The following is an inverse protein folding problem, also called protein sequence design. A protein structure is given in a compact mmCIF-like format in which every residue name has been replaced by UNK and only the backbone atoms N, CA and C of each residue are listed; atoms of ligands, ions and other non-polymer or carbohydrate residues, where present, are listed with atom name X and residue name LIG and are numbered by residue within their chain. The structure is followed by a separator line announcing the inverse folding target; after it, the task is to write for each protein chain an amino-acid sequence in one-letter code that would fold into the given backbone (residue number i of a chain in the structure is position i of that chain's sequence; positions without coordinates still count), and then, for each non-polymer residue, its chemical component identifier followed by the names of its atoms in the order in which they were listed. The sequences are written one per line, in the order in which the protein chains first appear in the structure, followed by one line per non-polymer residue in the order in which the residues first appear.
data_IF_621921552588
#
_entry.id   IF_621921552588
#
_cell.length_a   1.000
_cell.length_b   1.000
_cell.length_c   1.000
_cell.angle_alpha   90.00
_cell.angle_beta   90.00
_cell.angle_gamma   90.00
#
_symmetry.space_group_name_H-M   'P 1'
#
loop_
_entity.id
_entity.type
_entity.pdbx_description
1 polymer ?
#
# COMPACT_ATOMS: atom_id res chain seq x y z
N UNK A 1 -20.10 19.91 -48.19
CA UNK A 1 -20.04 20.00 -47.77
C UNK A 1 -20.42 18.40 -46.95
N UNK A 2 -19.29 17.20 -46.68
CA UNK A 2 -19.83 16.25 -46.36
C UNK A 2 -20.07 15.76 -44.71
N UNK A 3 -21.38 15.87 -44.48
CA UNK A 3 -22.01 15.43 -43.16
C UNK A 3 -21.27 13.83 -42.42
N UNK A 4 -20.12 13.99 -41.30
CA UNK A 4 -20.22 12.88 -40.60
C UNK A 4 -21.34 12.34 -40.32
N UNK A 5 -21.81 10.84 -40.40
CA UNK A 5 -23.28 10.27 -39.67
C UNK A 5 -22.42 10.12 -37.98
N UNK A 6 -23.44 10.32 -37.23
CA UNK A 6 -23.65 10.61 -35.85
C UNK A 6 -23.47 9.12 -35.73
N UNK A 7 -22.35 8.93 -34.65
CA UNK A 7 -22.14 7.71 -34.10
C UNK A 7 -23.36 7.13 -33.06
N UNK A 8 -23.50 6.43 -33.41
CA UNK A 8 -24.84 5.53 -32.31
C UNK A 8 -24.49 5.33 -31.01
N UNK A 9 -24.94 6.00 -29.70
CA UNK A 9 -24.75 5.60 -28.49
C UNK A 9 -24.31 4.08 -28.28
N UNK A 10 -23.28 4.05 -27.52
CA UNK A 10 -22.87 2.40 -26.82
C UNK A 10 -23.84 2.55 -25.66
N UNK A 11 -24.62 1.48 -26.09
CA UNK A 11 -25.57 0.78 -25.17
C UNK A 11 -25.13 0.05 -24.49
N UNK A 12 -24.55 0.19 -23.14
CA UNK A 12 -23.99 -1.11 -22.36
C UNK A 12 -25.36 -2.12 -22.02
N UNK A 13 -25.28 -3.33 -22.48
CA UNK A 13 -25.84 -4.35 -21.85
C UNK A 13 -25.33 -5.11 -20.74
N UNK A 14 -26.24 -4.70 -19.94
CA UNK A 14 -26.17 -5.14 -18.46
C UNK A 14 -26.34 -6.47 -18.37
N UNK A 15 -24.92 -7.56 -18.38
CA UNK A 15 -24.70 -8.98 -18.69
C UNK A 15 -24.86 -9.44 -16.92
N UNK A 16 -25.80 -9.90 -17.01
CA UNK A 16 -26.24 -10.56 -15.25
C UNK A 16 -24.88 -11.14 -14.97
N UNK A 17 -24.64 -10.63 -13.85
CA UNK A 17 -23.50 -11.10 -13.00
C UNK A 17 -23.98 -12.47 -12.10
N UNK A 18 -23.45 -13.54 -13.00
CA UNK A 18 -23.33 -14.73 -12.14
C UNK A 18 -22.91 -14.61 -10.51
N UNK A 19 -24.14 -15.03 -9.35
CA UNK A 19 -23.18 -15.12 -8.00
C UNK A 19 -21.91 -15.77 -8.12
N UNK A 20 -20.95 -15.09 -7.32
CA UNK A 20 -19.63 -15.79 -7.17
C UNK A 20 -20.16 -16.37 -6.22
N UNK A 21 -19.83 -17.98 -6.02
CA UNK A 21 -19.65 -18.80 -5.27
C UNK A 21 -18.74 -18.16 -4.00
N UNK A 22 -19.56 -18.08 -2.42
CA UNK A 22 -18.85 -17.53 -1.43
C UNK A 22 -17.65 -18.01 -1.41
N UNK A 23 -16.62 -17.77 -1.35
CA UNK A 23 -15.33 -18.60 -0.99
C UNK A 23 -15.69 -18.91 0.62
N UNK A 24 -14.89 -19.70 0.67
CA UNK A 24 -14.67 -20.94 1.82
C UNK A 24 -13.76 -19.94 2.62
N UNK A 25 -14.19 -19.22 3.73
CA UNK A 25 -13.40 -18.94 4.52
C UNK A 25 -12.15 -19.46 5.61
N UNK A 26 -10.73 -19.19 4.45
CA UNK A 26 -9.50 -20.38 4.67
C UNK A 26 -8.68 -19.23 5.47
N UNK A 27 -8.91 -19.72 7.26
CA UNK A 27 -8.39 -18.84 8.24
C UNK A 27 -6.89 -19.58 8.32
N UNK A 28 -5.78 -18.93 7.75
CA UNK A 28 -4.74 -19.79 8.02
C UNK A 28 -4.32 -20.03 9.72
N UNK A 29 -4.06 -21.24 9.99
CA UNK A 29 -4.41 -21.46 11.72
C UNK A 29 -2.43 -20.93 12.05
N UNK A 30 -3.30 -20.25 13.88
CA UNK A 30 -2.76 -19.32 14.24
C UNK A 30 -1.34 -19.32 14.65
N UNK A 31 -0.38 -20.33 14.24
CA UNK A 31 1.00 -20.76 14.14
C UNK A 31 1.55 -20.53 12.98
N UNK A 32 0.71 -19.93 11.80
CA UNK A 32 1.39 -19.61 11.13
C UNK A 32 1.85 -18.10 10.78
N UNK A 33 0.80 -17.80 11.59
CA UNK A 33 1.28 -16.01 11.42
C UNK A 33 2.22 -15.95 12.45
N UNK A 34 2.68 -14.71 11.69
CA UNK A 34 3.92 -13.90 12.55
C UNK A 34 4.35 -12.45 12.75
N UNK A 35 4.78 -11.88 13.66
CA UNK A 35 5.15 -10.73 13.14
C UNK A 35 6.03 -10.23 12.22
N UNK A 36 5.76 -9.23 11.65
CA UNK A 36 7.01 -8.46 10.75
C UNK A 36 8.06 -8.28 11.22
N UNK A 37 9.24 -8.85 11.72
CA UNK A 37 10.47 -7.96 12.25
C UNK A 37 11.28 -6.89 11.39
N UNK A 38 11.79 -5.90 12.41
CA UNK A 38 12.08 -4.86 11.67
C UNK A 38 12.87 -3.95 12.37
N UNK A 39 13.92 -3.09 12.21
CA UNK A 39 14.83 -2.80 13.08
C UNK A 39 14.43 -0.79 12.21
N UNK A 40 13.96 0.39 13.43
CA UNK A 40 14.06 1.40 12.92
C UNK A 40 15.15 2.07 13.46
N UNK A 41 15.69 3.09 11.96
CA UNK A 41 16.42 3.95 12.37
C UNK A 41 16.28 5.44 12.47
N UNK A 42 16.75 5.83 13.92
CA UNK A 42 16.76 6.77 14.23
C UNK A 42 17.50 8.66 13.41
N UNK A 43 18.25 8.24 12.52
CA UNK A 43 18.94 8.90 11.76
C UNK A 43 18.86 7.52 9.93
N UNK A 44 18.06 8.26 9.36
CA UNK A 44 17.79 7.42 8.06
C UNK A 44 19.22 7.83 7.18
N UNK A 45 18.87 6.13 6.53
CA UNK A 45 19.93 5.98 5.90
C UNK A 45 20.33 6.68 5.06
N UNK A 46 22.02 7.24 4.66
CA UNK A 46 22.54 8.14 3.40
C UNK A 46 21.54 8.07 2.19
N UNK A 47 21.64 8.84 1.64
CA UNK A 47 20.85 8.63 -0.05
C UNK A 47 21.99 7.79 -0.91
N UNK A 48 21.67 7.24 -2.06
CA UNK A 48 22.77 6.74 -2.56
C UNK A 48 22.94 7.55 -3.58
N UNK A 49 23.99 6.80 -4.26
CA UNK A 49 24.66 8.04 -5.55
C UNK A 49 24.23 8.58 -6.46
N UNK A 50 23.72 9.64 -6.89
CA UNK A 50 22.73 9.98 -7.57
C UNK A 50 23.05 9.76 -8.73
N UNK A 51 22.00 9.43 -9.78
CA UNK A 51 22.35 9.11 -11.47
C UNK A 51 21.44 9.77 -12.29
N UNK A 52 21.71 10.61 -12.68
CA UNK A 52 20.56 11.58 -13.32
C UNK A 52 19.78 12.60 -12.50
N UNK A 53 18.60 12.27 -12.65
CA UNK A 53 17.28 12.80 -11.57
C UNK A 53 16.77 11.96 -11.17
N UNK A 54 17.36 10.74 -10.68
CA UNK A 54 17.34 9.66 -9.99
C UNK A 54 18.17 8.59 -9.03
N UNK A 55 18.03 8.02 -8.32
CA UNK A 55 18.78 7.32 -7.17
C UNK A 55 17.94 6.14 -6.94
N UNK A 56 18.91 5.11 -7.03
CA UNK A 56 18.48 3.53 -6.66
C UNK A 56 17.57 4.02 -5.11
N UNK A 57 16.56 3.39 -5.47
CA UNK A 57 15.59 3.22 -4.14
C UNK A 57 16.12 2.00 -3.27
N UNK A 58 16.55 2.45 -1.58
CA UNK A 58 16.08 1.19 -1.20
C UNK A 58 15.54 2.07 0.44
N UNK A 59 14.94 1.74 1.15
CA UNK A 59 14.21 1.25 2.58
C UNK A 59 15.38 2.48 3.08
N UNK A 60 14.99 3.82 3.79
CA UNK A 60 16.15 4.29 4.66
C UNK A 60 16.03 4.51 6.16
N UNK A 61 14.59 4.31 6.34
CA UNK A 61 14.44 4.32 7.86
C UNK A 61 14.26 3.14 8.59
N UNK A 62 14.18 2.14 7.72
CA UNK A 62 14.20 0.98 8.67
C UNK A 62 14.55 -0.33 8.06
N UNK A 63 15.13 -1.43 8.88
CA UNK A 63 15.95 -2.44 8.24
C UNK A 63 14.74 -3.69 8.72
N UNK A 64 14.42 -4.43 7.40
CA UNK A 64 13.45 -5.42 7.32
C UNK A 64 14.59 -6.93 7.74
N UNK A 65 14.23 -7.81 8.56
CA UNK A 65 14.93 -8.77 8.89
C UNK A 65 14.61 -10.01 7.87
N UNK A 66 15.61 -10.53 7.28
CA UNK A 66 15.75 -11.14 6.15
C UNK A 66 14.88 -11.03 4.62
N UNK A 67 14.89 -9.66 5.06
CA UNK A 67 14.59 -9.20 3.56
C UNK A 67 15.41 -8.67 2.24
N UNK A 68 15.25 -9.62 0.91
CA UNK A 68 15.51 -9.40 -0.38
C UNK A 68 15.42 -8.11 -0.57
N UNK A 69 16.54 -7.55 -1.40
CA UNK A 69 16.14 -6.68 -2.42
C UNK A 69 14.96 -6.73 -3.62
N UNK A 70 14.31 -5.85 -3.90
CA UNK A 70 13.67 -6.13 -5.51
C UNK A 70 14.46 -6.94 -6.22
N UNK A 71 13.60 -7.75 -7.30
CA UNK A 71 14.21 -8.33 -8.13
C UNK A 71 14.72 -7.53 -9.21
N UNK A 72 14.09 -6.76 -9.70
CA UNK A 72 14.30 -5.30 -10.67
C UNK A 72 14.67 -4.30 -9.82
N UNK A 73 16.03 -3.42 -10.62
CA UNK A 73 16.53 -2.37 -9.72
C UNK A 73 15.17 -1.17 -9.44
N UNK A 74 15.02 -0.66 -8.60
CA UNK A 74 13.84 0.51 -8.00
C UNK A 74 14.60 1.35 -7.82
N UNK A 75 14.06 2.51 -8.52
CA UNK A 75 14.68 3.90 -8.71
C UNK A 75 13.70 5.13 -7.99
N UNK A 76 13.42 6.58 -7.54
CA UNK A 76 13.07 6.87 -6.84
C UNK A 76 13.79 8.50 -7.29
N UNK A 77 12.79 9.90 -7.77
CA UNK A 77 13.63 10.98 -7.57
C UNK A 77 14.46 11.29 -6.47
N UNK A 78 15.56 12.15 -7.20
CA UNK A 78 16.42 13.30 -5.76
C UNK A 78 15.33 13.94 -5.11
N UNK A 79 13.93 14.63 -5.25
CA UNK A 79 13.25 15.46 -4.79
C UNK A 79 12.60 13.91 -3.76
N UNK A 80 12.37 13.17 -3.59
CA UNK A 80 11.32 12.11 -3.00
C UNK A 80 12.22 11.38 -2.52
N UNK A 81 14.00 11.34 -2.34
CA UNK A 81 15.06 10.49 -1.62
C UNK A 81 15.01 11.37 -0.99
N UNK A 82 15.08 13.15 -0.85
CA UNK A 82 15.63 13.75 -0.03
C UNK A 82 14.24 13.98 1.36
N UNK A 83 13.04 13.36 1.26
CA UNK A 83 12.33 13.54 2.24
C UNK A 83 12.31 12.50 3.04
N UNK A 84 13.27 12.81 4.57
CA UNK A 84 12.78 11.54 5.29
C UNK A 84 11.75 10.57 5.57
N UNK A 85 11.71 9.42 5.75
CA UNK A 85 10.45 8.70 5.63
C UNK A 85 9.97 8.98 7.02
N UNK A 86 9.03 9.01 7.99
CA UNK A 86 8.46 9.00 8.97
C UNK A 86 8.55 7.86 10.43
N UNK A 87 8.40 7.70 11.44
CA UNK A 87 9.05 6.70 12.01
C UNK A 87 8.21 5.87 11.70
N UNK A 88 7.61 4.60 11.67
CA UNK A 88 6.98 3.79 11.57
C UNK A 88 6.11 3.05 12.99
N UNK A 89 5.11 3.08 13.36
CA UNK A 89 4.65 2.65 14.19
C UNK A 89 3.79 1.47 14.20
N UNK A 90 3.89 0.74 13.48
CA UNK A 90 3.49 -0.38 13.32
C UNK A 90 3.90 -1.65 13.21
N UNK A 91 3.69 -2.59 14.07
CA UNK A 91 4.43 -4.19 13.34
C UNK A 91 3.22 -5.17 12.47
N UNK A 92 3.01 -5.09 11.58
CA UNK A 92 1.77 -5.72 10.62
C UNK A 92 2.23 -7.51 10.73
N UNK A 93 1.36 -8.31 10.63
CA UNK A 93 1.22 -9.82 11.19
C UNK A 93 1.31 -10.49 9.79
N UNK A 94 1.92 -11.64 9.44
CA UNK A 94 1.82 -12.00 8.16
C UNK A 94 2.04 -13.69 8.03
N UNK A 95 1.64 -14.36 7.69
CA UNK A 95 1.89 -15.44 7.17
C UNK A 95 3.47 -15.88 7.38
N UNK A 96 3.81 -16.36 8.25
CA UNK A 96 5.59 -16.83 8.29
C UNK A 96 6.31 -17.18 7.20
N UNK A 97 7.48 -16.72 7.21
CA UNK A 97 8.40 -16.76 6.19
C UNK A 97 8.22 -16.27 5.10
N UNK A 98 7.12 -15.53 4.76
CA UNK A 98 6.49 -14.59 3.32
C UNK A 98 8.31 -13.81 3.14
N UNK A 99 8.57 -13.09 3.83
CA UNK A 99 9.75 -12.13 3.24
C UNK A 99 11.45 -13.07 3.47
N UNK A 100 11.29 -13.84 4.30
CA UNK A 100 12.36 -14.61 4.07
C UNK A 100 12.40 -15.75 3.17
N UNK A 101 11.26 -15.92 2.49
CA UNK A 101 11.42 -16.64 1.31
C UNK A 101 11.27 -15.68 -0.02
N UNK A 102 11.63 -14.43 0.04
CA UNK A 102 11.84 -13.92 -1.19
C UNK A 102 10.41 -13.16 -1.43
N UNK A 103 9.36 -13.32 -1.10
CA UNK A 103 8.07 -13.22 -1.52
C UNK A 103 7.56 -11.58 -1.28
N UNK A 104 8.17 -10.95 -0.67
CA UNK A 104 8.00 -9.77 -0.79
C UNK A 104 9.38 -9.19 -0.45
N UNK A 105 9.94 -8.72 -0.86
CA UNK A 105 11.24 -7.80 -1.04
C UNK A 105 11.35 -6.43 -0.08
N UNK A 106 12.82 -6.43 0.55
CA UNK A 106 12.54 -4.69 1.33
C UNK A 106 11.70 -3.69 1.01
N UNK A 107 11.62 -3.48 -0.08
CA UNK A 107 10.84 -2.28 -0.37
C UNK A 107 9.14 -2.55 -0.39
N UNK A 108 8.60 -3.73 -0.77
CA UNK A 108 7.62 -4.16 -0.49
C UNK A 108 6.62 -4.33 0.81
N UNK A 109 7.97 -4.90 1.78
CA UNK A 109 7.39 -5.03 2.90
C UNK A 109 7.22 -3.27 3.51
N UNK A 110 8.75 -3.07 3.42
CA UNK A 110 8.32 -1.29 4.00
C UNK A 110 7.02 -0.60 3.63
N UNK A 111 6.43 -0.76 2.27
CA UNK A 111 5.63 -0.52 2.03
C UNK A 111 3.93 -0.74 2.73
N UNK A 112 4.24 -2.04 3.18
CA UNK A 112 2.95 -2.85 4.25
C UNK A 112 3.14 -1.99 5.83
N UNK A 113 4.48 -2.07 6.10
CA UNK A 113 5.02 -1.44 7.52
C UNK A 113 4.13 -0.36 7.64
N UNK A 114 4.63 0.90 6.31
CA UNK A 114 3.72 2.31 6.49
C UNK A 114 2.51 2.41 6.48
N UNK A 115 1.65 1.52 5.63
CA UNK A 115 0.52 1.28 5.32
C UNK A 115 -0.16 0.80 6.69
N UNK A 116 0.22 -0.07 7.06
CA UNK A 116 -0.27 -0.66 8.89
C UNK A 116 0.06 0.56 9.63
N UNK A 117 1.26 1.39 9.96
CA UNK A 117 1.34 2.68 10.98
C UNK A 117 0.47 3.55 10.26
N UNK A 118 0.03 3.66 8.93
CA UNK A 118 -1.13 4.86 8.60
C UNK A 118 -2.47 4.18 9.09
N UNK A 119 -2.90 2.92 8.67
CA UNK A 119 -4.11 2.45 9.09
C UNK A 119 -4.55 2.57 10.77
N UNK A 120 -3.35 2.72 11.39
CA UNK A 120 -3.47 2.34 12.89
C UNK A 120 -3.50 3.84 13.25
N UNK A 121 -3.74 5.44 12.47
CA UNK A 121 -4.34 6.21 13.13
C UNK A 121 -5.52 6.99 12.73
N UNK A 122 -6.45 7.14 13.35
CA UNK A 122 -7.26 7.93 12.90
C UNK A 122 -7.34 9.38 12.42
N UNK A 123 -8.22 9.78 11.35
CA UNK A 123 -8.05 11.46 11.03
C UNK A 123 -8.70 12.28 11.93
N UNK A 124 -8.09 13.30 12.74
CA UNK A 124 -8.54 14.17 13.35
C UNK A 124 -9.58 14.93 13.09
N UNK A 125 -10.67 14.62 13.95
CA UNK A 125 -11.70 15.07 14.26
C UNK A 125 -13.22 13.46 14.02
N UNK A 126 -14.36 14.66 13.76
CA UNK A 126 -15.60 13.64 13.34
C UNK A 126 -15.89 14.24 12.01
N UNK A 127 -16.55 13.42 11.25
CA UNK A 127 -16.62 13.90 9.56
C UNK A 127 -18.29 13.55 9.16
N UNK A 128 -18.80 13.60 8.64
CA UNK A 128 -20.33 13.07 8.00
C UNK A 128 -19.55 12.97 6.28
N UNK A 129 -19.99 11.90 6.00
CA UNK A 129 -19.91 11.61 4.13
C UNK A 129 -21.02 13.02 3.33
N UNK A 130 -20.38 13.69 2.70
CA UNK A 130 -21.21 14.79 1.39
C UNK A 130 -20.87 14.16 0.35
N UNK A 131 -21.52 14.92 -0.39
CA UNK A 131 -21.92 14.18 -2.48
C UNK A 131 -21.48 12.41 -2.62
N UNK A 132 -22.99 11.87 -2.07
CA UNK A 132 -22.84 10.56 -1.96
C UNK A 132 -21.86 9.97 -2.20
N UNK A 133 -21.14 10.53 -0.49
CA UNK A 133 -19.56 9.60 -0.09
C UNK A 133 -18.28 10.12 -0.83
N UNK A 134 -18.35 10.93 -1.27
CA UNK A 134 -17.09 11.49 -2.38
C UNK A 134 -16.41 12.53 -2.02
N UNK A 135 -17.22 13.32 -0.13
CA UNK A 135 -16.18 14.47 0.24
C UNK A 135 -16.58 13.73 1.83
N UNK A 136 -15.75 14.49 2.14
CA UNK A 136 -16.03 14.69 3.75
C UNK A 136 -16.62 15.98 4.45
N UNK A 137 -17.36 16.54 5.45
CA UNK A 137 -17.05 17.33 6.05
C UNK A 137 -17.33 16.99 7.60
N UNK A 138 -16.47 18.27 8.45
CA UNK A 138 -16.02 17.95 9.78
C UNK A 138 -17.68 18.31 10.62
N UNK A 139 -18.07 17.02 11.51
CA UNK A 139 -19.68 17.47 11.99
C UNK A 139 -19.20 17.03 13.18
N UNK A 140 -19.84 17.50 14.39
CA UNK A 140 -19.66 17.32 15.42
C UNK A 140 -20.34 15.45 16.01
N UNK A 141 -21.74 15.52 14.90
CA UNK A 141 -22.19 14.15 15.46
C UNK A 141 -21.70 13.00 13.97
N UNK A 142 -20.78 13.50 13.65
CA UNK A 142 -20.03 12.55 12.29
C UNK A 142 -19.43 11.67 13.17
N UNK A 143 -18.63 10.90 11.97
CA UNK A 143 -18.09 9.37 12.71
C UNK A 143 -16.60 9.83 12.16
N UNK A 144 -15.68 9.25 13.32
CA UNK A 144 -14.22 8.94 13.21
C UNK A 144 -13.81 8.36 11.95
N UNK A 145 -12.73 8.43 11.03
CA UNK A 145 -12.26 7.79 9.76
C UNK A 145 -10.90 7.97 10.07
N UNK A 146 -10.80 6.05 9.75
CA UNK A 146 -9.17 6.02 9.63
C UNK A 146 -8.00 6.91 9.09
N UNK A 147 -6.97 7.33 8.68
CA UNK A 147 -5.99 7.71 8.22
C UNK A 147 -5.49 6.33 6.59
N UNK A 148 -6.16 7.28 5.51
CA UNK A 148 -5.46 5.88 4.05
C UNK A 148 -3.75 6.37 3.89
N UNK A 149 -3.68 5.36 3.40
CA UNK A 149 -2.52 5.08 2.72
C UNK A 149 -2.30 5.33 1.00
N UNK A 150 -1.62 5.77 0.24
CA UNK A 150 -1.25 6.31 -1.14
C UNK A 150 -0.20 5.56 -1.35
N UNK A 151 -0.73 4.84 -2.40
CA UNK A 151 0.69 3.54 -2.67
C UNK A 151 0.79 3.92 -4.45
N UNK A 152 1.87 4.52 -4.46
CA UNK A 152 1.91 5.62 -5.94
C UNK A 152 3.29 5.00 -6.66
N UNK A 153 3.33 3.96 -6.28
CA UNK A 153 5.02 3.54 -6.85
C UNK A 153 4.44 3.19 -8.88
N UNK A 154 6.00 3.13 -9.03
CA UNK A 154 5.73 3.06 -10.91
C UNK A 154 5.18 1.74 -11.05
N UNK A 155 5.15 1.19 -12.36
CA UNK A 155 5.24 0.00 -12.97
C UNK A 155 5.73 -0.65 -12.72
N UNK A 156 6.09 -2.06 -12.16
CA UNK A 156 6.90 -2.79 -12.05
C UNK A 156 7.61 -2.90 -10.61
N UNK A 157 6.71 -1.94 -9.84
CA UNK A 157 7.44 -2.27 -8.17
C UNK A 157 6.18 -3.70 -7.60
N UNK A 158 5.59 -4.04 -8.35
CA UNK A 158 4.85 -5.13 -7.65
C UNK A 158 3.81 -5.05 -6.85
N UNK A 159 3.17 -3.74 -7.30
CA UNK A 159 1.94 -2.85 -6.37
C UNK A 159 1.06 -4.16 -5.89
N UNK A 160 0.69 -4.98 -6.78
CA UNK A 160 -0.35 -5.95 -6.14
C UNK A 160 -0.15 -7.21 -5.29
N UNK A 161 1.52 -7.11 -5.32
CA UNK A 161 1.41 -7.72 -3.58
C UNK A 161 1.56 -7.17 -2.52
N UNK A 162 2.16 -5.85 -2.55
CA UNK A 162 2.02 -4.90 -1.54
C UNK A 162 0.17 -4.61 -1.53
N UNK A 163 -0.32 -4.67 -1.81
CA UNK A 163 -1.99 -4.38 -1.83
C UNK A 163 -2.26 -5.83 -0.85
N UNK A 164 -1.97 -6.93 -1.47
CA UNK A 164 -2.42 -8.31 -1.02
C UNK A 164 -1.64 -8.47 0.16
N UNK A 165 -0.46 -7.91 0.79
CA UNK A 165 0.09 -7.87 2.33
C UNK A 165 -0.70 -7.14 2.93
N UNK A 166 -1.40 -6.01 2.47
CA UNK A 166 -1.76 -5.04 3.43
C UNK A 166 -3.27 -5.44 3.80
N UNK A 167 -3.49 -6.45 2.91
CA UNK A 167 -5.22 -7.31 3.06
C UNK A 167 -4.92 -8.14 3.73
N UNK A 168 -3.82 -8.83 3.57
CA UNK A 168 -3.78 -10.13 4.01
C UNK A 168 -3.55 -9.45 5.93
N UNK A 169 -2.52 -8.98 5.77
CA UNK A 169 -2.36 -8.03 7.11
C UNK A 169 -3.63 -7.59 8.42
N UNK A 170 -4.76 -7.34 7.88
CA UNK A 170 -6.03 -7.22 8.61
C UNK A 170 -6.75 -7.97 8.25
N UNK A 171 -6.70 -9.60 7.35
CA UNK A 171 -7.39 -10.69 7.65
C UNK A 171 -7.09 -11.64 8.71
N UNK A 172 -5.75 -11.53 9.27
CA UNK A 172 -5.25 -12.07 9.86
C UNK A 172 -5.15 -11.75 11.54
#
# INVERSE_FOLDING_TARGET
QSSLPARAPFRLVAVPRRPLPTPARITPPASAIGSLTYQSLETPAPLAPQVGHYLPYRPSRIVIDGAAGHPTPLVESVAMGSIAAPMPEAVPQLPNGLVAKGLLSAAQAETLIYAASAHARDLPGRFEPEDKGCSLRASAEGQVYRQGYFLGDGTGAGKGRQVASVILDRWV
#
